data_IF_637366689756
#
_entry.id   IF_637366689756
#
_cell.length_a   1.000
_cell.length_b   1.000
_cell.length_c   1.000
_cell.angle_alpha   90.00
_cell.angle_beta   90.00
_cell.angle_gamma   90.00
#
_symmetry.space_group_name_H-M   'P 1'
#
loop_
_entity.id
_entity.type
_entity.pdbx_description
1 polymer ?
#
# COMPACT_ATOMS: atom_id res chain seq x y z
N UNK A 1 1.51 16.10 -15.59
CA UNK A 1 1.58 14.73 -14.66
C UNK A 1 2.68 14.48 -14.72
N UNK A 2 3.44 14.37 -13.56
CA UNK A 2 4.79 14.22 -13.65
C UNK A 2 5.29 12.77 -14.04
N UNK A 3 6.11 12.15 -14.52
CA UNK A 3 6.34 11.03 -14.90
C UNK A 3 6.53 9.93 -13.73
N UNK A 4 6.93 10.66 -13.01
CA UNK A 4 7.24 9.75 -11.61
C UNK A 4 5.78 9.59 -11.15
N UNK A 5 4.98 10.58 -10.47
CA UNK A 5 3.85 10.41 -10.12
C UNK A 5 2.71 9.34 -10.83
N UNK A 6 2.38 9.42 -12.24
CA UNK A 6 2.02 8.63 -13.24
C UNK A 6 2.29 7.11 -12.93
N UNK A 7 4.00 6.38 -13.01
CA UNK A 7 4.21 5.44 -12.81
C UNK A 7 4.11 5.13 -11.20
N UNK A 8 4.03 5.65 -10.57
CA UNK A 8 3.66 5.08 -9.35
C UNK A 8 1.78 4.97 -9.21
N UNK A 9 0.95 5.66 -9.76
CA UNK A 9 -0.21 5.42 -9.44
C UNK A 9 -0.25 4.26 -10.07
N UNK A 10 0.31 3.81 -11.75
CA UNK A 10 0.07 2.75 -12.23
C UNK A 10 0.49 1.37 -11.40
N UNK A 11 1.52 1.38 -10.40
CA UNK A 11 2.14 0.25 -9.84
C UNK A 11 1.10 0.16 -8.94
N UNK A 12 0.71 1.22 -8.22
CA UNK A 12 -0.82 1.03 -7.63
C UNK A 12 -1.83 0.75 -7.81
N UNK A 13 -2.03 0.79 -9.05
CA UNK A 13 -3.29 -0.21 -9.63
C UNK A 13 -3.15 -1.32 -10.23
N UNK A 14 -2.20 -1.58 -10.23
CA UNK A 14 -1.81 -3.22 -11.05
C UNK A 14 -1.58 -3.58 -9.59
N UNK A 15 -0.94 -2.98 -8.45
CA UNK A 15 -1.05 -3.80 -7.21
C UNK A 15 -2.07 -4.65 -6.80
N UNK A 16 -2.88 -3.26 -6.61
CA UNK A 16 -4.37 -3.32 -5.81
C UNK A 16 -5.04 -4.59 -6.96
N UNK A 17 -5.41 -4.53 -8.35
CA UNK A 17 -5.83 -5.63 -9.04
C UNK A 17 -4.79 -6.99 -8.64
N UNK A 18 -3.84 -6.70 -8.80
CA UNK A 18 -2.80 -8.61 -7.64
C UNK A 18 -3.88 -8.66 -6.86
N UNK A 19 -4.23 -7.81 -5.72
CA UNK A 19 -4.35 -8.12 -4.19
C UNK A 19 -5.85 -8.88 -4.13
N UNK A 20 -6.52 -8.04 -5.45
CA UNK A 20 -7.73 -8.48 -5.25
C UNK A 20 -8.43 -9.21 -6.51
N UNK A 21 -7.19 -9.86 -7.29
CA UNK A 21 -7.76 -10.95 -8.38
C UNK A 21 -8.59 -12.28 -8.04
N UNK A 22 -9.75 -12.56 -8.66
CA UNK A 22 -10.26 -13.17 -8.22
C UNK A 22 -11.44 -13.29 -7.28
N UNK A 23 -11.27 -11.94 -6.43
CA UNK A 23 -12.19 -12.00 -5.30
C UNK A 23 -13.96 -11.24 -6.37
N UNK A 24 -14.08 -11.30 -7.29
CA UNK A 24 -15.30 -10.92 -8.30
C UNK A 24 -16.03 -12.91 -8.54
N UNK A 25 -15.23 -13.90 -8.86
CA UNK A 25 -15.89 -14.87 -8.84
C UNK A 25 -15.91 -15.29 -10.08
N UNK A 26 -14.42 -14.78 -11.12
CA UNK A 26 -14.29 -15.07 -12.93
C UNK A 26 -13.21 -16.03 -12.16
N UNK A 27 -12.75 -16.61 -13.07
CA UNK A 27 -11.61 -17.83 -13.48
C UNK A 27 -10.57 -17.06 -13.27
N UNK A 28 -9.24 -17.21 -12.12
CA UNK A 28 -7.69 -16.60 -12.21
C UNK A 28 -7.08 -18.05 -13.51
N UNK A 29 -6.77 -17.25 -14.07
CA UNK A 29 -5.85 -18.24 -15.59
C UNK A 29 -4.70 -17.81 -14.69
N UNK A 30 -3.67 -18.91 -15.01
CA UNK A 30 -2.19 -19.04 -14.03
C UNK A 30 -1.50 -18.24 -14.94
N UNK A 31 -1.37 -17.97 -16.09
CA UNK A 31 -0.43 -17.00 -17.03
C UNK A 31 -0.76 -15.74 -17.04
N UNK A 32 -2.40 -15.28 -16.67
CA UNK A 32 -2.73 -14.02 -16.30
C UNK A 32 -1.90 -13.71 -15.29
N UNK A 33 -2.12 -14.69 -13.90
CA UNK A 33 -1.81 -14.16 -12.60
C UNK A 33 -0.20 -14.14 -12.65
N UNK A 34 1.05 -15.14 -13.52
CA UNK A 34 2.33 -15.26 -13.54
C UNK A 34 2.76 -13.97 -14.02
N UNK A 35 1.93 -13.15 -15.11
CA UNK A 35 2.09 -12.22 -15.72
C UNK A 35 1.81 -10.85 -15.25
N UNK A 36 1.19 -10.82 -13.89
CA UNK A 36 0.90 -9.44 -13.45
C UNK A 36 1.36 -9.55 -12.57
N UNK A 37 2.26 -11.17 -11.44
CA UNK A 37 3.12 -10.62 -9.92
C UNK A 37 4.58 -10.46 -11.28
N UNK A 38 4.85 -11.08 -11.90
CA UNK A 38 5.68 -10.16 -12.64
C UNK A 38 6.24 -8.94 -13.15
N UNK A 39 4.76 -8.34 -13.60
CA UNK A 39 4.65 -7.17 -13.97
C UNK A 39 4.88 -6.01 -12.83
N UNK A 40 4.35 -6.58 -11.61
CA UNK A 40 4.00 -5.76 -10.26
C UNK A 40 5.50 -5.71 -9.92
N UNK A 41 6.19 -6.77 -9.55
CA UNK A 41 7.58 -6.80 -9.45
C UNK A 41 9.03 -5.76 -10.44
N UNK A 42 8.40 -5.82 -11.52
CA UNK A 42 9.56 -4.94 -12.42
C UNK A 42 8.78 -3.76 -12.15
N UNK A 43 7.89 -3.43 -12.06
CA UNK A 43 7.73 -1.80 -12.04
C UNK A 43 8.11 -1.15 -10.44
N UNK A 44 7.91 -2.08 -9.91
CA UNK A 44 8.13 -2.17 -8.18
C UNK A 44 9.90 -1.65 -8.53
N UNK A 45 10.62 -2.32 -8.71
CA UNK A 45 12.61 -2.69 -9.18
C UNK A 45 12.76 -1.23 -9.80
N UNK A 46 12.14 -0.95 -10.80
CA UNK A 46 11.93 0.58 -11.81
C UNK A 46 12.05 2.00 -11.41
N UNK A 47 11.28 1.32 -9.94
CA UNK A 47 10.66 2.59 -9.22
C UNK A 47 11.59 2.56 -8.12
N UNK A 48 12.00 1.86 -7.16
CA UNK A 48 12.51 1.42 -6.50
C UNK A 48 13.59 3.14 -5.90
N UNK A 49 14.75 2.58 -6.64
CA UNK A 49 15.54 4.22 -6.57
C UNK A 49 14.75 5.53 -7.34
N UNK A 50 13.83 5.15 -7.34
CA UNK A 50 13.50 7.20 -7.76
C UNK A 50 13.27 7.63 -6.10
N UNK A 51 13.60 8.71 -6.06
CA UNK A 51 13.30 9.85 -5.20
C UNK A 51 12.43 10.98 -5.59
N UNK A 52 11.28 11.62 -4.97
CA UNK A 52 10.95 12.80 -5.35
C UNK A 52 11.26 14.14 -4.20
N UNK A 53 11.51 15.34 -4.08
CA UNK A 53 11.79 16.56 -2.57
C UNK A 53 10.22 16.57 -2.90
N UNK A 54 9.55 16.80 -4.14
CA UNK A 54 8.12 17.04 -3.92
C UNK A 54 7.09 15.83 -2.64
N UNK A 55 6.96 16.51 -1.13
CA UNK A 55 6.06 15.36 -0.32
C UNK A 55 5.24 14.15 -1.01
N UNK A 56 4.31 14.68 -1.86
CA UNK A 56 3.06 14.59 -2.29
C UNK A 56 3.28 13.47 -3.19
N UNK A 57 4.69 13.53 -4.30
CA UNK A 57 4.95 12.89 -5.17
C UNK A 57 5.81 11.29 -4.33
N UNK A 58 6.74 11.85 -3.49
CA UNK A 58 6.94 11.24 -2.86
C UNK A 58 6.21 10.06 -1.77
N UNK A 59 5.39 9.96 -1.41
CA UNK A 59 4.18 9.51 -0.50
C UNK A 59 3.58 8.87 -1.61
N UNK A 60 3.07 9.14 -2.77
CA UNK A 60 2.46 7.88 -3.77
C UNK A 60 3.47 7.68 -4.12
N UNK A 61 4.78 7.38 -4.76
CA UNK A 61 5.97 6.47 -4.52
C UNK A 61 5.95 5.25 -3.77
N UNK A 62 6.66 6.19 -2.51
CA UNK A 62 6.11 4.86 -1.58
C UNK A 62 5.50 4.15 -0.93
N UNK A 63 4.01 4.53 -0.70
CA UNK A 63 2.79 3.92 -1.40
C UNK A 63 2.60 2.66 -2.59
N UNK A 64 3.25 2.84 -3.97
CA UNK A 64 3.13 1.94 -4.51
C UNK A 64 4.10 1.23 -4.82
N UNK A 65 5.35 1.38 -4.36
CA UNK A 65 6.75 0.24 -3.78
C UNK A 65 5.96 -0.59 -2.61
N UNK A 66 5.23 -0.08 -1.63
CA UNK A 66 4.66 -0.88 -0.48
C UNK A 66 3.60 -1.63 -0.80
N UNK A 67 2.86 -1.42 -1.58
CA UNK A 67 1.64 -2.05 -2.11
C UNK A 67 2.66 -3.27 -2.93
N UNK A 68 3.13 -2.28 -3.81
CA UNK A 68 3.74 -3.54 -4.92
C UNK A 68 4.26 -5.08 -4.58
N UNK A 69 5.32 -4.45 -3.48
CA UNK A 69 5.98 -5.74 -2.94
C UNK A 69 5.53 -6.34 -2.10
N UNK A 70 4.13 -5.65 -1.44
CA UNK A 70 3.56 -6.94 -0.55
C UNK A 70 2.82 -7.42 -1.62
N UNK A 71 2.18 -6.95 -2.18
CA UNK A 71 1.03 -7.57 -4.07
C UNK A 71 2.05 -8.99 -4.18
N UNK A 72 2.98 -8.63 -5.01
CA UNK A 72 4.13 -9.49 -5.99
C UNK A 72 4.61 -10.91 -4.99
N UNK A 73 3.99 -11.92 -5.26
CA UNK A 73 4.66 -13.17 -4.78
C UNK A 73 6.12 -13.75 -4.80
N UNK A 74 6.59 -13.17 -5.70
CA UNK A 74 7.88 -12.94 -6.37
C UNK A 74 8.62 -12.14 -5.24
N UNK A 75 10.14 -12.96 -4.53
CA UNK A 75 10.86 -12.56 -3.69
C UNK A 75 12.42 -13.16 -4.57
N UNK A 76 12.94 -12.29 -4.82
CA UNK A 76 14.93 -12.13 -5.51
C UNK A 76 14.98 -12.22 -4.02
N UNK A 77 15.27 -12.16 -2.92
CA UNK A 77 15.70 -12.58 -1.51
C UNK A 77 16.29 -11.04 -0.93
N UNK A 78 15.80 -9.68 -1.83
CA UNK A 78 15.78 -8.59 -1.09
C UNK A 78 14.89 -7.92 -0.88
N UNK A 79 13.50 -8.37 -0.67
CA UNK A 79 12.64 -7.88 -0.95
C UNK A 79 12.01 -7.14 0.62
N UNK A 80 12.32 -7.91 1.57
CA UNK A 80 12.14 -7.70 3.17
C UNK A 80 13.16 -6.08 3.17
N UNK A 81 14.25 -6.28 2.85
CA UNK A 81 15.05 -5.15 2.87
C UNK A 81 14.49 -4.19 2.32
N UNK A 82 14.16 -4.24 0.92
CA UNK A 82 13.17 -2.88 -0.25
C UNK A 82 12.39 -2.47 1.13
N UNK A 83 11.11 -3.16 1.25
CA UNK A 83 10.27 -2.86 2.36
C UNK A 83 11.12 -1.95 3.43
N UNK A 84 11.65 -2.06 4.31
CA UNK A 84 12.84 -1.55 5.03
C UNK A 84 13.29 -0.27 4.65
N UNK A 85 13.93 -0.01 3.46
CA UNK A 85 13.96 1.38 2.73
C UNK A 85 12.86 2.15 2.56
N UNK A 86 12.07 1.51 1.84
CA UNK A 86 11.03 2.05 1.77
C UNK A 86 9.58 2.55 2.92
N UNK A 87 10.10 1.87 3.89
CA UNK A 87 9.29 2.53 5.40
C UNK A 87 10.25 3.58 6.22
N UNK A 88 11.43 3.32 6.22
CA UNK A 88 12.39 4.62 6.36
C UNK A 88 12.42 6.23 5.71
N UNK A 89 12.05 5.45 3.95
CA UNK A 89 11.28 7.07 3.48
C UNK A 89 10.18 7.50 4.13
N UNK A 90 8.90 6.89 4.56
CA UNK A 90 7.66 6.99 4.97
C UNK A 90 7.39 7.48 6.27
N UNK A 91 8.67 7.08 7.16
CA UNK A 91 8.79 7.96 8.62
C UNK A 91 9.16 9.39 8.01
N UNK A 92 10.22 9.83 7.01
CA UNK A 92 10.78 11.12 6.52
C UNK A 92 9.69 12.04 6.32
N UNK A 93 8.83 11.74 6.02
CA UNK A 93 7.58 12.47 5.22
C UNK A 93 6.40 12.45 5.83
N UNK A 94 6.07 11.28 6.46
CA UNK A 94 4.96 11.20 7.23
C UNK A 94 3.87 12.51 8.18
N UNK A 95 4.65 12.95 8.78
CA UNK A 95 4.72 14.69 9.81
C UNK A 95 4.40 15.41 9.05
N UNK A 96 4.68 15.07 7.35
CA UNK A 96 4.64 16.43 6.21
C UNK A 96 3.34 16.56 5.41
N UNK A 97 2.84 15.59 5.89
CA UNK A 97 1.24 15.02 5.13
C UNK A 97 0.63 15.56 5.76
N UNK A 98 -0.91 16.33 5.33
CA UNK A 98 -1.80 17.23 5.39
C UNK A 98 -2.69 15.77 5.70
N UNK A 99 -4.07 15.81 6.55
CA UNK A 99 -5.10 14.76 6.52
C UNK A 99 -5.31 14.74 5.25
N UNK A 100 -5.38 13.39 4.56
CA UNK A 100 -6.03 12.94 3.43
C UNK A 100 -5.46 11.41 3.14
N UNK A 101 -6.46 10.81 1.89
CA UNK A 101 -6.84 9.78 1.86
C UNK A 101 -5.50 9.49 1.70
N UNK A 102 -4.65 9.53 0.62
CA UNK A 102 -2.75 8.85 0.43
C UNK A 102 -2.60 8.87 1.54
N UNK A 103 -2.54 10.14 3.05
CA UNK A 103 -1.84 9.47 4.25
C UNK A 103 -2.41 8.24 4.99
N UNK A 104 -3.57 8.17 5.05
CA UNK A 104 -4.63 7.17 5.75
C UNK A 104 -4.00 5.68 4.66
N UNK A 105 -3.90 5.54 3.36
CA UNK A 105 -3.62 4.65 2.80
C UNK A 105 -2.00 4.33 3.39
N UNK A 106 -1.03 5.20 3.39
CA UNK A 106 0.34 5.08 3.72
C UNK A 106 0.25 4.87 5.07
N UNK A 107 -0.32 5.21 5.92
CA UNK A 107 -0.36 5.06 7.69
C UNK A 107 -0.98 3.37 7.59
N UNK A 108 -1.81 3.16 7.28
CA UNK A 108 -2.95 1.85 6.56
C UNK A 108 -1.49 0.39 6.58
N UNK A 109 -1.03 0.58 5.07
CA UNK A 109 0.14 -0.30 4.75
C UNK A 109 1.29 0.14 5.28
N UNK A 110 1.92 1.31 6.45
CA UNK A 110 3.03 0.94 7.19
C UNK A 110 2.50 0.11 8.61
N UNK A 111 1.04 0.32 8.89
CA UNK A 111 0.81 -0.27 10.36
C UNK A 111 1.34 -1.96 9.87
N UNK A 112 0.68 -2.15 8.65
CA UNK A 112 0.52 -4.07 8.83
C UNK A 112 1.70 -4.31 8.53
N UNK A 113 2.80 -3.29 8.24
CA UNK A 113 4.22 -4.34 8.20
C UNK A 113 4.96 -4.00 9.40
N UNK A 114 4.31 -2.95 10.58
CA UNK A 114 5.35 -2.53 11.79
C UNK A 114 4.32 -2.94 13.13
N UNK A 115 2.98 -2.88 12.93
CA UNK A 115 1.82 -3.01 14.29
C UNK A 115 2.54 -2.02 15.00
N UNK A 116 2.78 -0.48 15.00
CA UNK A 116 3.58 -0.11 15.57
C UNK A 116 1.91 1.20 16.51
N UNK A 117 1.62 1.53 17.56
CA UNK A 117 0.80 1.94 18.55
C UNK A 117 0.43 3.62 18.08
N UNK A 118 1.31 4.14 17.95
CA UNK A 118 1.22 5.72 17.13
C UNK A 118 0.72 5.98 16.04
N UNK A 119 0.57 4.91 15.07
CA UNK A 119 0.54 5.09 13.91
C UNK A 119 -1.05 4.17 13.81
N UNK A 120 -1.60 3.37 14.39
CA UNK A 120 -3.10 2.69 14.60
C UNK A 120 -3.95 4.16 15.57
N UNK A 121 -3.06 4.91 16.36
CA UNK A 121 -3.93 6.36 17.37
C UNK A 121 -4.08 7.00 16.16
N UNK A 122 -2.70 7.32 15.20
CA UNK A 122 -3.36 8.73 14.06
C UNK A 122 -4.23 7.81 13.17
N UNK A 123 -4.21 6.92 12.77
CA UNK A 123 -5.31 5.70 11.71
C UNK A 123 -6.83 6.05 12.47
N UNK A 124 -7.24 6.01 13.80
CA UNK A 124 -8.03 5.73 14.14
C UNK A 124 -8.59 7.19 14.67
N UNK A 125 -7.59 8.58 14.40
CA UNK A 125 -7.63 9.76 14.23
C UNK A 125 -8.54 10.23 13.16
N UNK A 126 -7.92 9.73 11.88
CA UNK A 126 -8.07 10.14 10.54
C UNK A 126 -9.53 10.08 10.47
N UNK A 127 -9.67 8.34 10.49
CA UNK A 127 -11.10 8.01 10.21
C UNK A 127 -12.32 8.40 11.52
N UNK A 128 -12.01 8.84 12.82
CA UNK A 128 -12.71 9.55 13.50
C UNK A 128 -13.01 10.99 13.13
N UNK A 129 -12.48 11.87 11.94
CA UNK A 129 -13.10 12.97 11.78
C UNK A 129 -13.76 12.40 9.99
N UNK A 130 -14.01 11.50 9.48
CA UNK A 130 -15.19 11.42 8.30
C UNK A 130 -16.45 11.25 8.58
N UNK A 131 -17.19 11.34 8.31
CA UNK A 131 -18.92 11.04 8.51
C UNK A 131 -19.02 9.86 7.72
N UNK A 132 -19.33 8.52 8.32
CA UNK A 132 -19.82 7.54 8.01
C UNK A 132 -20.66 7.58 6.59
N UNK A 133 -21.43 8.25 6.63
CA UNK A 133 -22.60 8.75 5.82
C UNK A 133 -22.12 9.24 4.48
N UNK A 134 -21.23 9.94 4.37
CA UNK A 134 -20.77 10.20 2.95
C UNK A 134 -19.22 10.21 2.49
N UNK A 135 -18.67 8.76 3.24
CA UNK A 135 -17.96 7.97 2.77
C UNK A 135 -17.70 7.47 1.36
N UNK A 136 -16.57 7.69 0.32
CA UNK A 136 -16.51 7.18 -1.00
C UNK A 136 -15.87 5.87 -0.79
N UNK A 137 -16.04 5.19 -2.12
CA UNK A 137 -15.64 3.94 -2.09
C UNK A 137 -14.55 3.22 -1.52
N UNK A 138 -13.39 4.25 -2.11
CA UNK A 138 -11.94 4.47 -2.18
C UNK A 138 -11.72 4.17 -0.23
N UNK A 139 -12.20 5.17 0.52
CA UNK A 139 -11.84 5.24 2.06
C UNK A 139 -13.17 4.40 2.88
N UNK A 140 -14.35 3.40 2.04
CA UNK A 140 -15.07 2.11 2.47
C UNK A 140 -13.90 1.36 2.65
N UNK A 141 -12.91 1.05 1.44
CA UNK A 141 -12.16 0.25 1.39
C UNK A 141 -11.08 -0.21 2.08
N UNK A 142 -9.94 1.18 2.21
CA UNK A 142 -8.69 1.50 3.24
C UNK A 142 -9.61 1.08 4.34
N UNK A 143 -10.62 1.68 4.95
CA UNK A 143 -11.32 1.17 6.54
C UNK A 143 -11.20 -0.07 6.30
N UNK A 144 -11.74 -1.42 5.38
CA UNK A 144 -11.92 -2.97 5.69
C UNK A 144 -10.48 -3.27 5.87
N UNK A 145 -9.83 -2.76 4.74
CA UNK A 145 -8.14 -3.15 5.09
C UNK A 145 -7.39 -3.35 6.39
N UNK A 146 -7.81 -1.71 6.39
CA UNK A 146 -7.45 -1.69 8.20
C UNK A 146 -7.96 -2.54 8.86
N UNK A 147 -9.16 -2.65 9.01
CA UNK A 147 -9.49 -3.65 9.97
C UNK A 147 -9.03 -5.33 9.56
N UNK A 148 -9.17 -5.44 8.75
CA UNK A 148 -8.25 -6.56 8.09
C UNK A 148 -7.27 -6.89 8.86
N UNK A 149 -6.30 -6.26 8.72
CA UNK A 149 -5.10 -6.39 9.50
C UNK A 149 -5.09 -6.12 10.90
N UNK A 150 -6.02 -5.29 11.63
CA UNK A 150 -6.00 -5.50 12.98
C UNK A 150 -7.07 -6.80 13.55
N UNK A 151 -7.61 -7.31 12.86
CA UNK A 151 -8.43 -8.56 12.91
C UNK A 151 -7.08 -9.82 12.89
N UNK A 152 -6.22 -9.61 11.83
CA UNK A 152 -5.11 -11.09 11.87
C UNK A 152 -3.58 -10.41 12.02
N UNK A 153 -3.39 -9.98 12.88
CA UNK A 153 -1.92 -9.36 13.65
C UNK A 153 -1.42 -10.42 13.39
N UNK A 154 -1.51 -11.77 14.25
CA UNK A 154 -0.99 -13.07 14.24
C UNK A 154 -1.30 -14.30 13.39
N UNK A 155 -0.81 -15.52 12.92
CA UNK A 155 -1.35 -16.48 11.96
C UNK A 155 -1.70 -17.40 13.05
N UNK A 156 -1.46 -17.70 14.37
CA UNK A 156 -1.97 -18.16 15.13
C UNK A 156 -3.07 -18.01 16.04
N UNK A 157 -3.41 -16.65 15.80
CA UNK A 157 -4.46 -16.30 16.45
C UNK A 157 -5.89 -16.75 15.42
N UNK A 158 -5.47 -17.72 14.32
CA UNK A 158 -6.99 -17.75 13.66
C UNK A 158 -7.86 -18.91 14.18
N UNK A 159 -9.25 -18.89 14.07
CA UNK A 159 -9.99 -19.27 15.34
C UNK A 159 -10.30 -20.84 13.91
#
# INVERSE_FOLDING_TARGET
>A
MNDLTSRALELQHAAHELMYLGMDGEPVYSDTFCRLNKEVLVKSDSLFSAQSSDVEEEANLCLALLMGYNATIYDDGDKEQKKQVVLERIYNILEKLSTSLLKLRLLVYTYGEVYEEYILKEINVIIGIWDTRLMTSEQIEIVKEFRNIEENPYPWEEL
#
